data_IF_128782613943
#
_entry.id   IF_128782613943
#
_cell.length_a   1.000
_cell.length_b   1.000
_cell.length_c   1.000
_cell.angle_alpha   90.00
_cell.angle_beta   90.00
_cell.angle_gamma   90.00
#
_symmetry.space_group_name_H-M   'P 1'
#
loop_
_entity.id
_entity.type
_entity.pdbx_description
1 polymer ?
#
# COMPACT_ATOMS: atom_id res chain seq x y z
N UNK A 1 14.39 1.52 8.24
CA UNK A 1 13.69 1.59 7.14
C UNK A 1 13.46 -0.08 6.30
N UNK A 2 12.23 -0.47 6.86
CA UNK A 2 11.80 -1.76 6.70
C UNK A 2 11.86 -1.80 5.08
N UNK A 3 11.56 -2.69 4.62
CA UNK A 3 11.74 -2.68 2.39
C UNK A 3 11.42 -4.19 2.47
N UNK A 4 9.68 -4.12 2.57
CA UNK A 4 9.46 -5.09 2.09
C UNK A 4 8.74 -5.64 0.47
N UNK A 5 9.49 -6.33 0.11
CA UNK A 5 9.65 -6.66 -1.49
C UNK A 5 8.13 -7.70 -2.30
N UNK A 6 7.64 -7.08 -3.46
CA UNK A 6 6.71 -7.88 -3.95
C UNK A 6 7.17 -9.50 -4.53
N UNK A 7 6.63 -10.68 -4.06
CA UNK A 7 7.04 -11.81 -3.91
C UNK A 7 8.13 -12.77 -3.31
N UNK A 8 8.75 -11.85 -2.19
CA UNK A 8 9.30 -12.51 -1.10
C UNK A 8 8.78 -12.64 0.41
N UNK A 9 7.53 -12.92 0.28
CA UNK A 9 6.70 -12.68 1.49
C UNK A 9 5.32 -12.31 1.20
N UNK A 10 5.10 -10.93 -0.04
CA UNK A 10 3.57 -10.88 0.23
C UNK A 10 3.63 -10.51 -1.53
N UNK A 11 2.00 -10.78 -1.87
CA UNK A 11 1.41 -11.38 -2.68
C UNK A 11 0.50 -9.99 -3.08
N UNK A 12 0.12 -9.63 -4.34
CA UNK A 12 -0.84 -8.84 -4.95
C UNK A 12 -2.44 -9.58 -4.44
N UNK A 13 -1.99 -10.71 -4.65
CA UNK A 13 -3.60 -11.26 -3.29
C UNK A 13 -3.82 -10.71 -2.65
N UNK A 14 -2.79 -10.89 -1.56
CA UNK A 14 -2.49 -10.26 0.28
C UNK A 14 -2.94 -9.00 -0.05
N UNK A 15 -2.46 -8.22 -0.69
CA UNK A 15 -2.47 -6.79 -0.83
C UNK A 15 -3.56 -6.52 -1.17
N UNK A 16 -4.64 -7.07 -1.70
CA UNK A 16 -5.75 -6.80 -2.34
C UNK A 16 -6.97 -7.46 -1.26
N UNK A 17 -6.45 -8.21 -0.46
CA UNK A 17 -7.24 -8.78 0.59
C UNK A 17 -7.55 -7.81 1.85
N UNK A 18 -6.05 -6.77 1.92
CA UNK A 18 -5.96 -6.03 2.75
C UNK A 18 -6.80 -4.59 2.58
N UNK A 19 -6.35 -3.91 0.78
CA UNK A 19 -7.29 -2.99 1.11
C UNK A 19 -7.99 -2.88 0.04
N UNK A 20 -8.66 -4.01 -0.14
CA UNK A 20 -9.78 -4.24 -0.99
C UNK A 20 -9.90 -3.56 -2.54
N UNK A 21 -8.15 -2.94 -2.84
CA UNK A 21 -8.07 -2.42 -3.74
C UNK A 21 -7.04 -2.88 -5.22
N UNK A 22 -7.13 -3.46 -6.50
CA UNK A 22 -6.51 -4.06 -7.46
C UNK A 22 -5.36 -2.87 -8.30
N UNK A 23 -5.49 -1.70 -7.96
CA UNK A 23 -4.90 -0.78 -8.58
C UNK A 23 -3.63 -0.48 -7.75
N UNK A 24 -2.38 0.05 -8.16
CA UNK A 24 -1.17 0.23 -7.56
C UNK A 24 -0.73 1.33 -8.42
N UNK A 25 0.13 2.55 -7.24
CA UNK A 25 0.28 2.29 -6.18
C UNK A 25 -0.98 2.16 -5.02
N UNK A 26 -0.68 1.33 -3.96
CA UNK A 26 -1.06 1.11 -2.64
C UNK A 26 -0.48 2.05 -1.56
N UNK A 27 -0.78 2.84 -1.57
CA UNK A 27 0.28 3.35 0.25
C UNK A 27 -0.25 3.09 1.75
N UNK A 28 0.36 2.54 2.22
CA UNK A 28 0.44 2.56 3.49
C UNK A 28 1.20 2.95 4.89
N UNK A 29 -0.03 3.41 5.83
CA UNK A 29 0.91 4.24 7.05
C UNK A 29 0.59 3.84 7.80
N UNK A 30 1.87 3.90 9.03
CA UNK A 30 1.34 3.33 10.69
C UNK A 30 0.35 1.99 10.39
N UNK A 31 0.45 1.07 9.70
CA UNK A 31 -0.41 -0.28 9.37
C UNK A 31 -1.66 -0.01 8.89
N UNK A 32 -1.94 1.33 8.67
CA UNK A 32 -3.35 1.58 8.14
C UNK A 32 -3.29 2.01 6.40
N UNK A 33 -4.17 1.48 5.34
CA UNK A 33 -4.09 2.03 3.86
C UNK A 33 -4.34 2.99 4.19
N UNK A 34 -4.01 4.23 3.33
CA UNK A 34 -4.34 5.93 2.85
C UNK A 34 -4.58 6.00 1.38
N UNK A 35 -4.55 5.22 0.44
CA UNK A 35 -4.76 5.35 -0.90
C UNK A 35 -3.47 5.27 -1.69
N UNK A 36 -3.62 5.93 -2.87
CA UNK A 36 -2.56 5.94 -3.97
C UNK A 36 -1.48 7.06 -4.09
N UNK A 37 -0.99 7.47 -4.89
CA UNK A 37 0.13 8.70 -5.26
C UNK A 37 -1.10 10.22 -4.68
N UNK A 38 -2.08 10.34 -5.25
CA UNK A 38 -2.57 11.28 -5.05
C UNK A 38 -3.33 11.95 -3.22
N UNK A 39 -3.40 10.50 -2.79
CA UNK A 39 -4.15 10.49 -1.52
C UNK A 39 -2.87 10.88 -0.54
N UNK A 40 -1.54 10.00 -0.92
CA UNK A 40 -0.13 10.39 -0.25
C UNK A 40 -0.05 12.21 -0.54
N UNK A 41 0.13 12.63 -1.51
CA UNK A 41 0.50 13.97 -1.77
C UNK A 41 -0.42 14.79 -0.81
N UNK A 42 -1.53 14.50 -0.11
CA UNK A 42 -2.60 15.37 0.56
C UNK A 42 -2.24 15.06 1.90
N UNK A 43 -1.70 13.86 2.28
CA UNK A 43 -1.36 13.19 3.26
C UNK A 43 0.20 14.48 4.12
N UNK A 44 0.66 14.46 3.32
CA UNK A 44 2.04 15.45 3.52
C UNK A 44 1.92 16.63 3.24
N UNK A 45 0.49 17.30 3.11
CA UNK A 45 0.44 18.91 3.06
C UNK A 45 0.27 19.54 4.47
#
# INVERSE_FOLDING_TARGET
>A
MEVIELGTGITSHSLRAVSNKSSTPQIFIGGGYIGGTDELEQHFK
#
